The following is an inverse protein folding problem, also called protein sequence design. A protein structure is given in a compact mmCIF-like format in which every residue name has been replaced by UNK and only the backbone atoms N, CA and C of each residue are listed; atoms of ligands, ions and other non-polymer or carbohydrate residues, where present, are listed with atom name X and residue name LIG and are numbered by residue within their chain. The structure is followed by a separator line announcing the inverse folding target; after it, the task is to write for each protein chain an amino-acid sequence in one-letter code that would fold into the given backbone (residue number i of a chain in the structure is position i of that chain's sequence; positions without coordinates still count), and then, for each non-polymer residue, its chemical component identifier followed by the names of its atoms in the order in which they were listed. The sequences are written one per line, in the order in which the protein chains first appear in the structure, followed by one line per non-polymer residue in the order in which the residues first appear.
data_IF_638466627093
#
_entry.id   IF_638466627093
#
_cell.length_a   1.000
_cell.length_b   1.000
_cell.length_c   1.000
_cell.angle_alpha   90.00
_cell.angle_beta   90.00
_cell.angle_gamma   90.00
#
_symmetry.space_group_name_H-M   'P 1'
#
loop_
_entity.id
_entity.type
_entity.pdbx_description
1 polymer ?
#
# COMPACT_ATOMS: atom_id res chain seq x y z
N UNK A 1 -20.84 29.21 44.45
CA UNK A 1 -20.29 29.50 43.00
C UNK A 1 -19.50 28.35 41.99
N UNK A 2 -18.79 28.31 42.57
CA UNK A 2 -17.36 27.52 42.04
C UNK A 2 -18.11 26.74 41.04
N UNK A 3 -18.39 25.52 41.93
CA UNK A 3 -18.92 23.91 41.45
C UNK A 3 -19.61 23.80 39.97
N UNK A 4 -20.43 24.77 39.31
CA UNK A 4 -21.12 24.73 37.93
C UNK A 4 -20.45 25.58 37.37
N UNK A 5 -19.47 26.24 37.00
CA UNK A 5 -18.36 26.24 36.22
C UNK A 5 -17.23 25.52 35.84
N UNK A 6 -16.69 24.52 37.20
CA UNK A 6 -16.07 23.69 36.41
C UNK A 6 -16.89 22.60 36.32
N UNK A 7 -18.12 22.03 36.13
CA UNK A 7 -18.93 21.00 35.62
C UNK A 7 -18.69 21.35 34.15
N UNK A 8 -19.21 23.14 34.00
CA UNK A 8 -19.42 23.27 32.55
C UNK A 8 -18.17 22.64 31.60
N UNK A 9 -16.98 23.61 32.03
CA UNK A 9 -15.27 23.28 31.82
C UNK A 9 -15.62 21.41 31.61
N UNK A 10 -15.26 20.53 32.45
CA UNK A 10 -15.27 18.93 31.91
C UNK A 10 -16.27 18.75 30.97
N UNK A 11 -17.35 19.20 30.85
CA UNK A 11 -18.64 19.13 29.97
C UNK A 11 -17.95 19.13 28.74
N UNK A 12 -17.97 20.79 28.25
CA UNK A 12 -16.77 21.32 27.34
C UNK A 12 -15.67 20.51 26.79
N UNK A 13 -14.70 20.18 27.49
CA UNK A 13 -13.34 19.15 27.22
C UNK A 13 -13.96 17.99 26.96
N UNK A 14 -15.22 16.92 27.59
CA UNK A 14 -15.38 15.98 27.14
C UNK A 14 -16.01 15.95 25.90
N UNK A 15 -16.67 16.92 25.29
CA UNK A 15 -17.04 16.49 24.10
C UNK A 15 -16.24 17.24 23.26
N UNK A 16 -15.24 17.84 23.54
CA UNK A 16 -14.31 18.58 22.70
C UNK A 16 -12.93 16.87 21.95
N UNK A 17 -12.99 16.45 23.46
CA UNK A 17 -12.22 15.24 22.81
C UNK A 17 -13.11 13.90 22.16
N UNK A 18 -14.18 13.73 22.26
CA UNK A 18 -15.41 13.14 21.52
C UNK A 18 -15.38 13.46 19.91
N UNK A 19 -15.30 14.79 19.90
CA UNK A 19 -15.05 15.22 18.91
C UNK A 19 -14.21 15.05 17.87
N UNK A 20 -13.38 15.50 18.57
CA UNK A 20 -11.84 14.88 17.95
C UNK A 20 -11.58 13.33 17.32
N UNK A 21 -12.33 12.38 18.59
CA UNK A 21 -11.61 11.15 18.14
C UNK A 21 -12.93 10.29 17.45
N UNK A 22 -14.34 10.91 17.28
CA UNK A 22 -15.19 11.04 15.73
C UNK A 22 -14.24 11.26 14.63
N UNK A 23 -14.00 12.19 14.32
CA UNK A 23 -13.52 13.11 13.44
C UNK A 23 -12.44 11.84 13.39
N UNK A 24 -11.17 11.88 13.80
CA UNK A 24 -10.01 10.51 13.69
C UNK A 24 -10.55 9.60 12.90
N UNK A 25 -11.51 9.02 13.69
CA UNK A 25 -12.19 7.60 13.08
C UNK A 25 -12.68 8.03 11.95
N UNK A 26 -13.58 8.77 11.50
CA UNK A 26 -13.90 9.38 9.66
C UNK A 26 -12.95 9.44 9.11
N UNK A 27 -12.00 10.13 9.45
CA UNK A 27 -11.02 10.31 8.60
C UNK A 27 -9.89 9.28 8.24
N UNK A 28 -10.06 8.31 8.86
CA UNK A 28 -9.41 6.81 9.40
C UNK A 28 -9.69 5.90 8.40
N UNK A 29 -11.16 5.71 8.66
CA UNK A 29 -11.93 4.82 7.50
C UNK A 29 -12.31 5.39 5.98
N UNK A 30 -12.42 6.63 5.71
CA UNK A 30 -12.31 7.41 4.67
C UNK A 30 -10.71 7.26 3.49
N UNK A 31 -9.69 6.91 4.38
CA UNK A 31 -8.58 6.75 3.89
C UNK A 31 -8.62 4.87 3.86
N UNK A 32 -8.80 4.27 4.04
CA UNK A 32 -8.69 2.86 4.10
C UNK A 32 -9.95 2.90 2.52
N UNK A 33 -11.19 3.26 2.76
CA UNK A 33 -12.01 3.11 1.80
C UNK A 33 -11.20 3.90 0.54
N UNK A 34 -10.83 4.65 0.36
CA UNK A 34 -9.90 5.07 -0.62
C UNK A 34 -9.02 4.27 -1.30
N UNK A 35 -8.11 3.86 0.04
CA UNK A 35 -7.00 2.91 -0.24
C UNK A 35 -7.73 1.74 -1.14
N UNK A 36 -8.75 1.02 -0.48
CA UNK A 36 -9.13 -0.23 -1.33
C UNK A 36 -9.95 -0.05 -2.26
N UNK A 37 -10.57 1.54 -3.01
CA UNK A 37 -10.78 1.22 -3.93
C UNK A 37 -9.76 1.95 -5.11
N UNK A 38 -8.55 2.46 -4.78
CA UNK A 38 -7.68 2.99 -5.80
C UNK A 38 -6.34 1.67 -5.87
N UNK A 39 -6.68 0.42 -4.80
CA UNK A 39 -6.00 -1.32 -5.26
C UNK A 39 -7.03 -1.37 -5.99
N UNK A 40 -8.07 -1.92 -5.54
CA UNK A 40 -9.06 -2.40 -6.84
C UNK A 40 -8.90 -1.97 -8.48
N UNK A 41 -9.08 -0.32 -8.41
CA UNK A 41 -8.66 0.36 -9.68
C UNK A 41 -7.57 0.16 -10.40
N UNK A 42 -6.68 -0.29 -9.90
CA UNK A 42 -5.27 -0.92 -10.49
C UNK A 42 -4.92 -2.44 -10.59
N UNK A 43 -5.55 -3.08 -9.92
CA UNK A 43 -6.03 -4.20 -9.67
C UNK A 43 -6.70 -4.60 -10.59
N UNK A 44 -7.44 -3.87 -11.07
CA UNK A 44 -8.74 -4.64 -11.97
C UNK A 44 -8.17 -4.61 -13.20
N UNK A 45 -8.21 -5.99 -14.13
CA UNK A 45 -7.75 -5.85 -15.83
C UNK A 45 -6.52 -6.56 -15.51
N UNK A 46 -6.08 -6.92 -14.37
CA UNK A 46 -4.64 -7.05 -14.08
C UNK A 46 -4.24 -8.45 -14.31
N UNK A 47 -4.89 -9.20 -14.26
CA UNK A 47 -5.12 -10.46 -14.77
C UNK A 47 -5.56 -11.33 -16.08
N UNK A 48 -6.49 -9.93 -17.01
CA UNK A 48 -6.50 -10.27 -18.33
C UNK A 48 -5.39 -9.63 -19.68
N UNK A 49 -4.09 -9.14 -19.21
CA UNK A 49 -3.49 -9.38 -19.88
C UNK A 49 -2.12 -9.74 -19.66
N UNK A 50 -1.58 -10.72 -20.45
CA UNK A 50 -0.08 -11.66 -20.27
C UNK A 50 1.07 -10.83 -20.08
N UNK A 51 1.79 -11.07 -19.59
CA UNK A 51 3.12 -10.84 -19.10
C UNK A 51 3.89 -10.79 -20.29
N UNK A 52 3.90 -9.94 -21.29
CA UNK A 52 4.27 -10.04 -22.36
C UNK A 52 5.61 -9.08 -23.37
N UNK A 53 5.55 -7.96 -22.24
CA UNK A 53 6.88 -6.85 -22.03
C UNK A 53 8.11 -7.42 -22.12
N UNK A 54 9.25 -7.14 -22.91
CA UNK A 54 10.42 -7.51 -22.18
C UNK A 54 11.11 -7.36 -20.92
N UNK A 55 10.64 -6.42 -20.42
CA UNK A 55 11.02 -5.64 -19.47
C UNK A 55 10.35 -6.51 -17.90
N UNK A 56 9.18 -6.15 -18.30
CA UNK A 56 7.63 -6.92 -17.09
C UNK A 56 8.33 -8.56 -17.01
N UNK A 57 8.32 -8.93 -18.22
CA UNK A 57 8.35 -10.36 -18.12
C UNK A 57 9.84 -10.78 -16.94
N UNK A 58 10.97 -9.98 -17.63
CA UNK A 58 12.14 -9.99 -16.93
C UNK A 58 11.92 -9.71 -15.40
N UNK A 59 11.44 -8.79 -14.63
CA UNK A 59 11.09 -8.95 -13.34
C UNK A 59 10.32 -10.39 -13.08
N UNK A 60 8.88 -10.73 -13.83
CA UNK A 60 8.59 -11.30 -13.19
C UNK A 60 9.04 -13.14 -13.12
N UNK A 61 10.06 -13.18 -14.18
CA UNK A 61 11.11 -14.37 -14.05
C UNK A 61 12.24 -14.19 -13.16
N UNK A 62 12.65 -13.14 -12.91
CA UNK A 62 13.81 -13.03 -11.81
C UNK A 62 13.20 -13.68 -10.32
N UNK A 63 11.82 -12.45 -10.40
CA UNK A 63 11.18 -12.83 -8.94
C UNK A 63 10.66 -14.53 -8.84
N UNK A 64 10.53 -15.15 -9.60
CA UNK A 64 10.03 -16.38 -9.67
C UNK A 64 11.17 -17.09 -9.58
N UNK A 65 12.35 -17.20 -9.83
CA UNK A 65 13.76 -17.72 -9.85
C UNK A 65 14.18 -17.48 -8.47
N UNK A 66 13.95 -16.43 -7.91
CA UNK A 66 14.49 -16.30 -6.52
C UNK A 66 13.50 -17.09 -5.44
N UNK A 67 12.43 -17.40 -5.72
CA UNK A 67 10.85 -17.91 -5.09
C UNK A 67 11.59 -19.48 -5.18
N UNK A 68 11.71 -19.81 -5.93
CA UNK A 68 11.82 -21.60 -6.72
C UNK A 68 13.27 -21.89 -6.02
N UNK A 69 14.79 -20.95 -6.65
CA UNK A 69 15.64 -21.08 -5.56
C UNK A 69 16.03 -21.22 -3.99
N UNK A 70 15.04 -19.94 -3.73
CA UNK A 70 15.04 -19.63 -2.51
C UNK A 70 16.20 -18.98 -1.87
N UNK A 71 16.81 -18.12 -3.07
CA UNK A 71 18.25 -17.37 -3.07
C UNK A 71 17.41 -16.13 -3.01
N UNK A 72 16.76 -15.13 -1.91
CA UNK A 72 16.62 -13.65 -2.51
C UNK A 72 17.46 -13.16 -1.76
N UNK A 73 19.13 -13.04 -1.97
CA UNK A 73 19.98 -12.14 -2.09
C UNK A 73 20.37 -11.80 -3.16
N UNK A 74 20.71 -13.21 -3.88
CA UNK A 74 21.15 -12.81 -5.64
C UNK A 74 20.20 -13.75 -6.74
N UNK A 75 19.67 -12.17 -7.26
CA UNK A 75 18.59 -12.35 -8.28
C UNK A 75 19.47 -12.92 -9.45
N UNK A 76 18.49 -13.87 -10.41
CA UNK A 76 18.96 -14.46 -11.69
C UNK A 76 18.08 -14.91 -12.23
N UNK A 77 18.25 -14.57 -13.77
CA UNK A 77 17.46 -15.15 -15.09
C UNK A 77 18.20 -16.22 -15.54
N UNK A 78 17.49 -17.20 -16.15
CA UNK A 78 18.20 -18.59 -16.64
C UNK A 78 18.97 -19.14 -15.64
N UNK A 79 19.26 -19.32 -14.47
CA UNK A 79 20.80 -19.10 -13.91
C UNK A 79 21.80 -18.82 -13.98
N UNK A 80 21.54 -17.72 -14.39
CA UNK A 80 22.67 -16.04 -14.56
C UNK A 80 21.94 -15.03 -13.63
N UNK A 81 23.40 -14.94 -13.07
CA UNK A 81 23.09 -13.78 -12.40
C UNK A 81 22.57 -12.27 -12.73
N UNK A 82 21.42 -11.83 -12.47
CA UNK A 82 20.95 -10.54 -12.66
C UNK A 82 20.72 -9.40 -11.79
N UNK A 83 21.74 -8.43 -12.03
CA UNK A 83 21.61 -7.29 -10.82
C UNK A 83 21.51 -5.87 -11.95
N UNK A 84 19.97 -5.76 -12.67
CA UNK A 84 20.01 -4.95 -13.25
C UNK A 84 19.31 -4.19 -12.79
N UNK A 85 18.44 -4.18 -11.72
CA UNK A 85 17.17 -3.55 -10.92
C UNK A 85 18.44 -3.67 -9.49
N UNK A 86 17.09 -2.83 -8.55
CA UNK A 86 17.58 -2.59 -7.43
C UNK A 86 16.87 -3.89 -6.65
N UNK A 87 17.12 -4.83 -5.77
CA UNK A 87 16.41 -5.99 -5.68
C UNK A 87 15.05 -5.92 -4.74
N UNK A 88 14.36 -4.68 -4.40
CA UNK A 88 13.43 -4.30 -3.49
C UNK A 88 12.12 -5.03 -4.23
N UNK A 89 11.90 -4.51 -5.89
CA UNK A 89 11.30 -4.44 -6.56
C UNK A 89 11.15 -6.49 -6.63
N UNK A 90 12.13 -7.09 -6.74
CA UNK A 90 12.24 -8.49 -6.74
C UNK A 90 11.58 -9.08 -6.14
N UNK A 91 11.95 -8.45 -4.07
CA UNK A 91 11.30 -9.36 -3.18
C UNK A 91 9.71 -8.62 -2.98
N UNK A 92 9.39 -7.88 -3.40
CA UNK A 92 7.86 -7.66 -3.26
C UNK A 92 7.27 -8.30 -4.37
N UNK A 93 7.47 -8.83 -5.49
CA UNK A 93 6.85 -9.73 -6.47
C UNK A 93 7.51 -11.06 -5.96
N UNK A 94 8.15 -11.80 -5.13
CA UNK A 94 8.44 -12.72 -4.94
C UNK A 94 7.22 -13.25 -3.57
N UNK A 95 7.76 -12.22 -2.66
CA UNK A 95 6.86 -12.53 -1.46
C UNK A 95 4.86 -12.36 -2.33
N UNK A 96 4.90 -11.36 -3.37
CA UNK A 96 3.25 -11.90 -4.08
C UNK A 96 3.11 -13.04 -4.68
N UNK A 97 4.11 -13.39 -5.12
CA UNK A 97 4.00 -14.90 -5.59
C UNK A 97 4.18 -15.85 -4.72
N UNK A 98 4.91 -15.85 -3.59
CA UNK A 98 4.62 -16.65 -2.67
C UNK A 98 3.43 -17.10 -1.62
N UNK A 99 2.05 -15.97 -2.25
CA UNK A 99 1.10 -15.77 -1.55
C UNK A 99 -0.08 -16.43 -2.49
N UNK A 100 0.26 -15.53 -3.69
CA UNK A 100 -1.11 -15.86 -4.72
C UNK A 100 -0.24 -16.95 -5.49
N UNK A 101 0.60 -17.30 -5.97
CA UNK A 101 1.17 -18.04 -7.17
C UNK A 101 1.63 -17.47 -7.81
N UNK A 102 2.25 -18.08 -9.05
CA UNK A 102 2.81 -17.66 -10.18
C UNK A 102 1.76 -17.17 -11.30
N UNK A 103 1.43 -15.87 -11.09
CA UNK A 103 0.02 -15.18 -12.11
C UNK A 103 0.76 -14.02 -12.51
N UNK A 104 -0.05 -13.65 -13.59
CA UNK A 104 0.10 -12.26 -13.99
C UNK A 104 -0.44 -11.18 -12.91
N UNK A 105 -1.22 -11.91 -12.70
CA UNK A 105 -1.93 -10.80 -11.52
C UNK A 105 -1.20 -10.77 -10.18
N UNK A 106 -0.43 -11.57 -9.68
CA UNK A 106 0.70 -11.81 -8.49
C UNK A 106 1.51 -11.19 -9.12
N UNK A 107 2.23 -10.55 -10.39
CA UNK A 107 3.23 -10.13 -10.77
C UNK A 107 3.18 -8.34 -10.87
N UNK A 108 2.07 -8.00 -10.94
CA UNK A 108 1.51 -6.53 -10.97
C UNK A 108 0.94 -6.24 -9.37
N UNK A 109 0.23 -6.93 -8.81
CA UNK A 109 -0.07 -6.85 -7.35
C UNK A 109 0.75 -5.92 -6.29
N UNK A 110 2.22 -6.13 -6.36
CA UNK A 110 3.00 -4.93 -5.66
C UNK A 110 3.36 -3.54 -6.17
N UNK A 111 3.09 -3.61 -7.34
CA UNK A 111 2.88 -1.74 -8.23
C UNK A 111 1.50 -1.40 -8.00
N UNK A 112 0.34 -2.22 -7.93
CA UNK A 112 -0.83 -1.86 -7.73
C UNK A 112 -1.02 -0.97 -6.07
N UNK A 113 -0.50 -2.11 -5.17
CA UNK A 113 -0.41 -2.02 -3.81
C UNK A 113 0.62 -0.49 -3.24
N UNK A 114 1.85 0.04 -4.15
CA UNK A 114 2.51 1.36 -4.16
C UNK A 114 1.85 1.80 -4.74
N UNK A 115 0.94 2.38 -5.89
CA UNK A 115 0.18 3.14 -6.38
C UNK A 115 -1.12 3.58 -5.51
N UNK A 116 -1.44 2.56 -4.82
CA UNK A 116 -3.07 2.78 -3.70
C UNK A 116 -2.46 3.70 -2.69
N UNK A 117 -1.10 3.37 -2.00
CA UNK A 117 -0.57 3.91 -1.20
C UNK A 117 0.19 5.01 -1.20
N UNK A 118 0.75 5.26 -2.45
CA UNK A 118 0.90 6.64 -2.72
C UNK A 118 -0.03 7.95 -2.41
N UNK A 119 -1.22 7.54 -3.12
CA UNK A 119 -2.44 8.34 -3.32
C UNK A 119 -3.18 8.84 -2.09
N UNK A 120 -3.05 7.75 -1.42
CA UNK A 120 -3.49 7.45 0.50
C UNK A 120 -3.24 8.38 1.07
N UNK A 121 -1.49 8.53 0.67
CA UNK A 121 -0.86 9.12 1.63
C UNK A 121 -0.64 10.80 1.09
N UNK A 122 -0.63 11.14 -0.24
CA UNK A 122 -1.04 12.07 -0.40
C UNK A 122 -2.49 12.73 -0.38
N UNK A 123 -3.47 12.40 -0.20
CA UNK A 123 -4.36 13.06 0.29
C UNK A 123 -4.54 13.11 1.67
N UNK A 124 -3.88 11.99 2.39
CA UNK A 124 -3.72 12.33 3.76
C UNK A 124 -3.09 13.69 4.63
N UNK A 125 -1.49 13.52 3.92
CA UNK A 125 -0.77 15.01 3.83
C UNK A 125 -1.10 16.29 3.41
N UNK A 126 -1.92 16.19 2.30
CA UNK A 126 -2.85 17.22 1.90
C UNK A 126 -4.06 18.31 2.85
N UNK A 127 -4.48 17.16 3.63
CA UNK A 127 -5.88 17.62 4.66
C UNK A 127 -4.95 17.69 5.72
N UNK A 128 -3.83 17.38 6.30
CA UNK A 128 -2.39 17.90 7.37
C UNK A 128 -2.20 19.17 6.97
N UNK A 129 -1.96 19.32 5.86
CA UNK A 129 -1.49 20.48 5.40
C UNK A 129 -2.96 22.09 5.46
N UNK A 130 -3.95 22.16 5.19
CA UNK A 130 -5.24 22.20 5.29
C UNK A 130 -5.44 22.50 6.74
N UNK A 131 -5.22 22.08 7.61
CA UNK A 131 -5.27 22.22 8.89
C UNK A 131 -4.66 23.07 9.99
N UNK A 132 -3.39 23.68 8.85
CA UNK A 132 -2.24 24.18 9.47
C UNK A 132 -2.56 25.64 8.89
N UNK A 133 -3.66 25.90 8.11
CA UNK A 133 -3.65 27.72 7.84
C UNK A 133 -4.84 28.00 8.40
#
# INVERSE_FOLDING_TARGET
MSTKKQKREKLQKAREETAKREFKYTTTQTLIGIFALALMFFAWGSHLLPVTDPVESNYALTAKEMVLSGNWLSPQIYGHFWFDKPAMVYWLMSISYSLFGFTDFASRLPAAFCGAATITCLLYTSDAADDRI
#
